data_IF_395926667477
#
_entry.id   IF_395926667477
#
_cell.length_a   1.000
_cell.length_b   1.000
_cell.length_c   1.000
_cell.angle_alpha   90.00
_cell.angle_beta   90.00
_cell.angle_gamma   90.00
#
_symmetry.space_group_name_H-M   'P 1'
#
loop_
_entity.id
_entity.type
_entity.pdbx_description
1 polymer ?
#
# COMPACT_ATOMS: atom_id res chain seq x y z
N UNK A 1 -43.04 11.59 26.74
CA UNK A 1 -42.43 10.27 26.54
C UNK A 1 -40.73 10.29 27.29
N UNK A 2 -40.30 10.08 28.57
CA UNK A 2 -39.13 10.23 28.76
C UNK A 2 -38.21 9.30 28.34
N UNK A 3 -37.13 9.01 26.96
CA UNK A 3 -36.22 8.19 26.99
C UNK A 3 -35.26 8.26 27.97
N UNK A 4 -35.15 6.71 28.87
CA UNK A 4 -33.86 6.90 29.96
C UNK A 4 -32.95 7.05 29.52
N UNK A 5 -32.03 8.45 30.07
CA UNK A 5 -30.34 8.16 29.35
C UNK A 5 -30.09 6.62 29.83
N UNK A 6 -29.14 6.48 28.71
CA UNK A 6 -28.77 5.18 28.74
C UNK A 6 -27.86 4.86 30.08
N UNK A 7 -27.81 3.95 30.96
CA UNK A 7 -26.89 3.62 32.19
C UNK A 7 -25.25 3.64 31.29
N UNK A 8 -24.36 3.85 32.34
CA UNK A 8 -23.05 3.93 31.98
C UNK A 8 -22.51 3.27 31.47
N UNK A 9 -22.81 1.98 31.41
CA UNK A 9 -22.42 0.56 30.56
C UNK A 9 -22.87 0.23 29.48
N UNK A 10 -24.34 0.61 29.22
CA UNK A 10 -24.44 0.76 27.49
C UNK A 10 -23.99 1.66 26.26
N UNK A 11 -23.64 2.95 27.58
CA UNK A 11 -22.86 3.80 26.54
C UNK A 11 -21.38 3.98 26.11
N UNK A 12 -20.91 3.13 27.19
CA UNK A 12 -19.58 2.68 27.17
C UNK A 12 -19.55 1.62 26.29
N UNK A 13 -20.05 0.64 26.13
CA UNK A 13 -20.50 -0.49 24.97
C UNK A 13 -20.73 0.02 23.64
N UNK A 14 -21.65 1.07 23.29
CA UNK A 14 -21.76 1.51 22.65
C UNK A 14 -20.33 2.66 21.72
N UNK A 15 -20.29 3.26 22.70
CA UNK A 15 -18.56 3.67 22.13
C UNK A 15 -17.63 2.72 21.72
N UNK A 16 -17.28 1.50 22.83
CA UNK A 16 -16.39 0.79 22.50
C UNK A 16 -16.92 0.11 20.96
N UNK A 17 -17.73 -0.74 20.95
CA UNK A 17 -18.23 -1.13 19.43
C UNK A 17 -18.45 -0.44 18.46
N UNK A 18 -18.79 1.18 18.34
CA UNK A 18 -19.07 1.70 17.29
C UNK A 18 -17.69 1.99 16.93
N UNK A 19 -16.62 2.70 17.64
CA UNK A 19 -15.06 3.17 17.69
C UNK A 19 -14.29 2.04 16.49
N UNK A 20 -14.81 0.66 17.24
CA UNK A 20 -14.28 -0.50 16.27
C UNK A 20 -14.54 -1.04 15.13
N UNK A 21 -16.11 -0.21 14.42
CA UNK A 21 -16.62 -0.45 13.28
C UNK A 21 -15.69 0.39 12.23
N UNK A 22 -14.58 1.76 12.69
CA UNK A 22 -14.02 2.51 11.43
C UNK A 22 -12.56 2.12 10.82
N UNK A 23 -12.62 1.93 9.92
CA UNK A 23 -12.30 1.29 8.95
C UNK A 23 -10.59 1.74 8.59
N UNK A 24 -10.64 2.96 8.02
CA UNK A 24 -9.26 3.81 7.70
C UNK A 24 -9.04 5.18 9.37
N UNK A 25 -7.69 5.74 9.28
CA UNK A 25 -7.75 6.93 10.22
C UNK A 25 -8.80 7.94 9.83
N UNK A 26 -9.03 8.75 9.13
CA UNK A 26 -10.03 9.24 8.24
C UNK A 26 -11.16 9.46 8.73
N UNK A 27 -11.96 8.30 8.85
CA UNK A 27 -13.10 7.76 9.04
C UNK A 27 -13.13 8.09 10.99
N UNK A 28 -11.85 7.29 11.45
CA UNK A 28 -11.74 7.64 13.02
C UNK A 28 -11.90 8.97 13.63
N UNK A 29 -11.31 9.55 12.68
CA UNK A 29 -10.80 10.96 13.14
C UNK A 29 -12.13 11.93 12.90
N UNK A 30 -12.84 11.92 12.25
CA UNK A 30 -14.35 12.25 12.11
C UNK A 30 -15.52 11.87 12.80
N UNK A 31 -15.43 10.06 12.99
CA UNK A 31 -16.26 9.18 13.51
C UNK A 31 -16.77 9.64 14.75
N UNK A 32 -15.25 9.65 15.44
CA UNK A 32 -15.10 9.90 17.23
C UNK A 32 -16.05 10.75 17.66
N UNK A 33 -16.11 11.87 17.16
CA UNK A 33 -16.59 13.00 17.82
C UNK A 33 -17.90 13.10 17.56
N UNK A 34 -18.84 12.60 16.55
CA UNK A 34 -20.55 11.92 16.97
C UNK A 34 -20.66 11.31 17.96
N UNK A 35 -19.65 10.12 18.10
CA UNK A 35 -19.85 9.36 18.72
C UNK A 35 -19.83 9.51 20.50
N UNK A 36 -18.19 10.29 20.58
CA UNK A 36 -18.57 10.77 22.33
C UNK A 36 -19.43 11.96 22.64
N UNK A 37 -20.05 12.42 21.45
CA UNK A 37 -20.90 13.46 21.79
C UNK A 37 -22.11 12.84 22.59
N UNK A 38 -22.24 11.54 21.97
CA UNK A 38 -23.79 10.34 22.50
C UNK A 38 -23.18 10.08 23.52
N UNK A 39 -22.14 9.87 23.64
CA UNK A 39 -21.86 9.12 24.95
C UNK A 39 -21.53 10.33 26.41
N UNK A 40 -20.54 11.23 26.29
CA UNK A 40 -20.50 12.39 26.79
C UNK A 40 -20.88 13.84 26.96
N UNK A 41 -22.29 14.46 26.79
CA UNK A 41 -22.71 15.45 26.30
C UNK A 41 -21.71 16.75 26.19
N UNK A 42 -21.86 17.21 25.36
CA UNK A 42 -20.52 18.08 25.47
C UNK A 42 -21.07 19.35 23.89
N UNK A 43 -20.57 20.44 24.11
CA UNK A 43 -21.12 21.50 22.89
C UNK A 43 -20.19 21.21 21.48
N UNK A 44 -18.83 20.97 22.13
CA UNK A 44 -17.74 21.20 21.32
C UNK A 44 -17.14 19.09 21.19
N UNK A 45 -16.55 18.89 20.53
CA UNK A 45 -15.98 17.64 20.38
C UNK A 45 -14.67 17.87 19.51
N UNK A 46 -13.20 17.65 19.80
CA UNK A 46 -12.24 17.96 18.65
C UNK A 46 -11.04 17.01 18.93
N UNK A 47 -10.61 16.44 17.51
CA UNK A 47 -9.48 15.60 17.42
C UNK A 47 -8.47 16.74 17.22
N UNK A 48 -7.46 16.47 18.50
CA UNK A 48 -6.18 17.32 17.58
C UNK A 48 -4.97 16.64 17.08
N UNK A 49 -3.93 16.77 16.92
CA UNK A 49 -2.39 16.60 16.29
C UNK A 49 -1.44 17.83 16.66
N UNK A 50 -1.07 17.64 18.20
CA UNK A 50 -0.69 19.18 18.65
C UNK A 50 0.97 18.85 19.22
N UNK A 51 1.84 19.34 17.60
CA UNK A 51 3.00 19.17 17.24
C UNK A 51 3.87 20.86 18.00
N UNK A 52 4.83 20.46 18.77
CA UNK A 52 5.45 21.97 18.90
C UNK A 52 5.95 22.96 17.90
N UNK A 53 5.82 22.66 16.75
CA UNK A 53 5.93 23.89 15.88
C UNK A 53 4.56 24.16 15.74
N UNK A 54 3.98 25.07 15.68
CA UNK A 54 2.65 25.31 15.29
C UNK A 54 1.98 25.36 14.08
N UNK A 55 2.87 25.30 13.10
CA UNK A 55 2.41 25.16 11.60
C UNK A 55 2.57 23.59 11.13
N UNK A 56 2.67 22.90 12.18
CA UNK A 56 2.50 21.36 12.12
C UNK A 56 1.40 20.89 12.89
N UNK A 57 0.63 22.14 13.69
CA UNK A 57 -0.54 21.52 14.23
C UNK A 57 -1.53 21.36 13.44
N UNK A 58 -2.02 20.42 13.44
CA UNK A 58 -3.87 19.49 12.57
C UNK A 58 -4.59 19.29 13.58
N UNK A 59 -5.87 19.81 13.68
CA UNK A 59 -7.05 19.27 13.83
C UNK A 59 -8.54 19.13 13.32
N UNK A 60 -9.47 18.48 13.71
CA UNK A 60 -10.95 18.87 13.54
C UNK A 60 -11.75 18.98 14.43
N UNK A 61 -12.85 19.79 14.51
CA UNK A 61 -13.94 19.54 15.52
C UNK A 61 -15.22 20.02 14.60
N UNK A 62 -16.39 19.27 15.86
CA UNK A 62 -17.46 18.93 15.82
C UNK A 62 -18.35 19.99 16.56
N UNK A 63 -18.94 20.88 16.43
CA UNK A 63 -19.18 21.59 15.29
C UNK A 63 -17.96 22.53 14.59
N UNK A 64 -17.38 22.58 13.27
CA UNK A 64 -16.11 23.58 12.86
C UNK A 64 -16.30 24.40 13.64
N UNK A 65 -15.19 24.66 14.02
CA UNK A 65 -14.80 26.22 15.09
C UNK A 65 -14.32 27.13 13.65
N UNK A 66 -14.77 28.51 14.03
CA UNK A 66 -14.00 29.60 12.88
C UNK A 66 -13.05 29.41 12.20
N UNK A 67 -12.73 29.99 11.32
CA UNK A 67 -11.63 30.28 10.47
C UNK A 67 -10.49 30.47 10.96
N UNK A 68 -10.40 31.49 12.21
CA UNK A 68 -9.63 32.24 12.65
C UNK A 68 -8.97 30.97 14.30
N UNK A 69 -9.54 30.19 14.92
CA UNK A 69 -9.68 29.69 15.88
C UNK A 69 -8.68 28.34 15.61
N UNK A 70 -8.23 27.95 14.69
CA UNK A 70 -6.45 27.49 14.91
C UNK A 70 -5.51 28.18 15.13
N UNK A 71 -5.62 29.39 14.51
CA UNK A 71 -4.42 30.08 14.81
C UNK A 71 -4.31 31.05 16.26
N UNK A 72 -5.12 30.95 16.66
CA UNK A 72 -5.39 31.13 18.09
C UNK A 72 -4.99 30.24 18.50
N UNK A 73 -5.39 28.99 18.42
CA UNK A 73 -5.23 27.93 19.21
C UNK A 73 -3.72 27.68 19.00
N UNK A 74 -3.01 27.63 17.89
CA UNK A 74 -1.96 27.48 17.49
C UNK A 74 -0.66 27.89 18.72
N UNK A 75 -0.72 29.43 18.49
CA UNK A 75 -0.64 30.68 19.79
C UNK A 75 -0.43 30.26 21.32
N UNK A 76 -1.38 29.84 21.58
CA UNK A 76 -1.68 29.57 22.95
C UNK A 76 -1.50 28.22 23.57
N UNK A 77 -1.67 27.58 22.69
CA UNK A 77 -1.62 25.72 23.43
C UNK A 77 -0.58 26.03 24.23
N UNK A 78 0.42 26.34 24.07
CA UNK A 78 1.33 26.29 25.32
C UNK A 78 1.36 26.14 26.60
N UNK A 79 0.15 27.37 26.57
CA UNK A 79 -0.39 27.62 28.12
C UNK A 79 -1.65 26.44 28.85
N UNK A 80 -2.06 25.51 27.75
CA UNK A 80 -2.74 24.96 28.22
C UNK A 80 -2.99 23.93 29.17
N UNK A 81 -3.31 23.66 30.47
CA UNK A 81 -2.90 23.47 32.05
C UNK A 81 -3.12 21.82 31.47
N UNK A 82 -3.94 20.95 30.45
CA UNK A 82 -3.84 19.76 31.00
C UNK A 82 -2.17 19.38 29.57
N UNK A 83 -2.10 19.93 28.49
CA UNK A 83 -1.67 19.59 27.68
C UNK A 83 0.21 19.70 28.19
N UNK A 84 0.53 21.20 28.81
CA UNK A 84 1.46 21.19 29.54
C UNK A 84 1.60 19.85 30.76
N UNK A 85 0.81 19.24 30.98
CA UNK A 85 0.51 18.08 32.35
C UNK A 85 1.10 17.05 31.21
N UNK A 86 0.58 16.40 30.53
CA UNK A 86 0.41 15.97 29.21
C UNK A 86 2.22 15.75 28.85
N UNK A 87 2.37 16.56 28.20
CA UNK A 87 4.07 16.94 27.91
C UNK A 87 4.84 16.53 28.69
N UNK A 88 4.82 17.00 30.45
CA UNK A 88 5.81 16.40 31.44
C UNK A 88 5.69 14.95 31.69
N UNK A 89 4.37 14.66 32.05
CA UNK A 89 4.11 13.11 32.48
C UNK A 89 3.88 12.29 31.50
N UNK A 90 3.91 12.25 30.87
CA UNK A 90 3.15 11.47 29.72
C UNK A 90 2.10 10.78 30.14
N UNK A 91 1.09 11.19 31.32
CA UNK A 91 -0.01 10.47 31.34
C UNK A 91 -1.31 11.19 30.76
N UNK A 92 -1.62 10.27 29.79
CA UNK A 92 -2.79 10.69 28.79
C UNK A 92 -3.92 10.17 29.25
N UNK A 93 -4.48 10.07 30.71
CA UNK A 93 -5.53 10.07 31.08
C UNK A 93 -6.53 10.53 30.89
N UNK A 94 -7.61 10.64 31.15
CA UNK A 94 -9.16 12.26 31.09
C UNK A 94 -8.86 12.67 32.26
N UNK A 95 -8.45 14.27 31.86
CA UNK A 95 -8.28 15.07 32.55
C UNK A 95 -8.99 16.65 32.09
N UNK A 96 -9.60 16.92 33.61
CA UNK A 96 -10.57 18.20 33.22
C UNK A 96 -9.56 19.52 33.13
N UNK A 97 -9.56 20.30 33.14
CA UNK A 97 -8.55 21.72 32.99
C UNK A 97 -8.96 22.14 34.73
N UNK A 98 -10.32 21.83 35.17
CA UNK A 98 -10.84 22.14 36.52
C UNK A 98 -9.80 21.40 37.50
N UNK A 99 -9.27 19.80 37.47
CA UNK A 99 -8.06 19.49 37.96
C UNK A 99 -6.86 20.11 38.49
N UNK A 100 -6.62 21.26 38.08
CA UNK A 100 -5.33 22.03 37.49
C UNK A 100 -5.49 23.77 37.77
N UNK A 101 -6.70 24.03 37.71
CA UNK A 101 -6.71 25.30 37.12
C UNK A 101 -8.41 25.77 37.98
N UNK A 102 -8.95 26.49 39.06
CA UNK A 102 -10.18 26.88 39.41
C UNK A 102 -10.77 27.63 38.24
N UNK A 103 -12.63 27.81 37.76
CA UNK A 103 -12.36 28.74 37.08
C UNK A 103 -12.72 30.00 37.08
N UNK A 104 -12.27 30.55 37.76
CA UNK A 104 -12.00 31.85 37.91
C UNK A 104 -10.16 32.23 38.12
N UNK A 105 -9.95 31.49 38.23
CA UNK A 105 -8.14 31.57 37.60
C UNK A 105 -8.05 31.47 36.14
N UNK A 106 -9.11 30.44 35.27
CA UNK A 106 -8.95 30.21 34.32
C UNK A 106 -9.61 31.48 33.26
N UNK A 107 -10.30 31.77 33.84
CA UNK A 107 -11.10 33.32 32.78
C UNK A 107 -10.22 34.05 33.05
N UNK A 108 -9.15 34.54 33.83
CA UNK A 108 -7.99 35.35 34.16
C UNK A 108 -7.23 35.11 33.16
N UNK A 109 -6.80 34.13 32.24
CA UNK A 109 -5.78 33.56 31.32
C UNK A 109 -6.03 34.11 30.28
N UNK A 110 -5.00 34.61 29.44
CA UNK A 110 -4.86 34.75 27.85
C UNK A 110 -5.61 33.63 26.91
N UNK A 111 -5.33 32.40 27.64
CA UNK A 111 -5.99 31.44 26.63
C UNK A 111 -7.12 31.61 27.08
N UNK A 112 -8.08 31.67 28.33
CA UNK A 112 -9.60 31.72 28.05
C UNK A 112 -10.00 32.59 26.88
N UNK A 113 -9.46 34.00 27.44
CA UNK A 113 -10.00 35.35 26.81
C UNK A 113 -9.71 35.41 25.52
N UNK A 114 -8.94 34.68 24.80
CA UNK A 114 -8.77 34.70 23.11
C UNK A 114 -9.47 33.39 22.41
N UNK A 115 -9.08 32.32 23.15
CA UNK A 115 -9.54 31.18 22.76
C UNK A 115 -11.24 30.61 23.06
N UNK A 116 -11.43 30.47 24.62
CA UNK A 116 -12.29 29.76 24.94
C UNK A 116 -13.75 30.75 25.31
N UNK A 117 -13.33 32.03 25.60
CA UNK A 117 -14.83 32.78 25.76
C UNK A 117 -15.63 33.08 24.73
N UNK A 118 -14.49 33.46 23.64
CA UNK A 118 -15.73 33.46 22.56
C UNK A 118 -16.43 32.32 21.29
N UNK A 119 -16.44 31.32 22.05
CA UNK A 119 -17.10 30.24 21.88
C UNK A 119 -17.82 29.93 23.06
N UNK A 120 -17.93 30.61 23.93
CA UNK A 120 -19.04 29.76 25.58
C UNK A 120 -18.19 28.85 25.79
N UNK A 121 -17.24 28.35 25.80
CA UNK A 121 -16.66 27.16 26.65
C UNK A 121 -16.14 27.55 27.85
N UNK A 122 -16.97 27.02 29.11
CA UNK A 122 -16.32 26.73 30.30
C UNK A 122 -15.06 26.29 30.53
N UNK A 123 -15.58 24.56 30.27
CA UNK A 123 -14.89 23.67 30.64
C UNK A 123 -14.43 22.84 29.58
N UNK A 124 -13.26 21.65 30.11
CA UNK A 124 -12.92 20.82 28.91
C UNK A 124 -12.46 19.58 29.58
N UNK A 125 -13.13 18.46 29.14
CA UNK A 125 -12.11 17.18 29.36
C UNK A 125 -11.39 16.65 28.59
N UNK A 126 -10.19 16.45 28.64
CA UNK A 126 -9.04 15.84 26.80
C UNK A 126 -8.21 14.61 27.64
N UNK A 127 -8.05 13.65 26.82
CA UNK A 127 -7.33 12.34 26.80
C UNK A 127 -6.58 12.48 25.42
N UNK A 128 -5.73 11.57 26.17
CA UNK A 128 -4.31 11.07 24.40
C UNK A 128 -4.37 9.72 23.86
N UNK A 129 -3.88 9.83 22.75
CA UNK A 129 -4.31 8.67 21.92
C UNK A 129 -2.55 7.93 22.30
N UNK A 130 -2.03 7.02 21.66
CA UNK A 130 -0.70 6.98 21.87
C UNK A 130 -0.14 7.75 20.49
N UNK A 131 0.88 8.42 20.52
CA UNK A 131 1.47 9.39 19.12
C UNK A 131 3.39 9.21 19.38
N UNK A 132 4.06 9.29 18.63
CA UNK A 132 5.37 9.52 18.49
C UNK A 132 5.54 10.84 19.46
N UNK A 133 6.19 10.99 20.18
CA UNK A 133 6.95 12.76 20.70
C UNK A 133 7.96 13.30 19.29
N UNK A 134 7.35 14.72 19.12
CA UNK A 134 6.83 15.62 20.02
C UNK A 134 5.28 15.44 19.73
N UNK A 135 4.88 15.08 18.73
CA UNK A 135 3.07 15.23 18.55
C UNK A 135 2.84 14.32 19.43
N UNK A 136 1.26 15.05 20.18
CA UNK A 136 0.36 14.66 21.10
C UNK A 136 -1.09 15.13 20.20
N UNK A 137 -1.48 13.43 19.89
CA UNK A 137 -2.58 12.91 19.93
C UNK A 137 -3.90 13.07 20.65
N UNK A 138 -4.43 14.53 21.18
CA UNK A 138 -5.59 14.45 21.65
C UNK A 138 -7.14 14.82 21.07
N UNK A 139 -7.90 14.25 22.11
CA UNK A 139 -9.51 13.73 21.84
C UNK A 139 -10.19 15.11 23.13
N UNK A 140 -10.26 16.19 22.82
CA UNK A 140 -11.05 17.47 23.80
C UNK A 140 -12.44 17.13 23.65
N UNK A 141 -13.50 17.22 24.65
CA UNK A 141 -14.64 17.55 24.80
C UNK A 141 -15.14 18.52 25.57
N UNK A 142 -15.73 19.45 24.91
CA UNK A 142 -15.76 20.90 25.54
C UNK A 142 -17.05 21.40 25.73
N UNK A 143 -17.61 21.68 27.06
CA UNK A 143 -19.26 22.65 27.19
C UNK A 143 -18.89 24.08 27.97
N UNK A 144 -19.66 24.21 28.03
CA UNK A 144 -20.46 25.54 29.18
C UNK A 144 -21.58 25.17 29.60
N UNK A 145 -22.46 25.93 30.73
CA UNK A 145 -21.32 26.52 31.75
C UNK A 145 -21.12 25.24 32.27
N UNK A 146 -21.34 24.09 32.54
CA UNK A 146 -21.48 22.73 33.84
C UNK A 146 -19.93 22.40 33.54
N UNK A 147 -19.38 21.96 34.31
CA UNK A 147 -18.00 20.66 34.34
C UNK A 147 -18.09 19.58 34.41
N UNK A 148 -17.63 18.93 33.49
CA UNK A 148 -17.57 17.59 33.42
C UNK A 148 -17.59 16.78 34.69
N UNK A 149 -18.56 15.73 35.53
CA UNK A 149 -18.65 14.89 36.46
C UNK A 149 -18.00 13.70 36.89
N UNK A 150 -17.69 13.38 37.69
CA UNK A 150 -17.00 11.96 38.00
C UNK A 150 -17.39 10.53 37.13
N UNK A 151 -18.47 10.62 37.18
CA UNK A 151 -19.42 9.84 36.16
C UNK A 151 -18.66 9.87 34.55
N UNK A 152 -18.79 11.06 34.07
CA UNK A 152 -18.71 11.10 32.52
C UNK A 152 -17.00 10.91 32.75
N UNK A 153 -16.05 11.20 33.54
CA UNK A 153 -14.71 11.61 33.54
C UNK A 153 -14.30 9.87 33.87
N UNK A 154 -14.98 8.78 34.32
CA UNK A 154 -14.90 7.29 34.30
C UNK A 154 -15.19 6.52 33.15
N UNK A 155 -15.94 7.03 32.55
CA UNK A 155 -16.44 6.53 31.50
C UNK A 155 -15.21 6.53 30.27
N UNK A 156 -14.91 7.74 30.58
CA UNK A 156 -14.29 8.05 29.57
C UNK A 156 -12.51 7.36 29.82
N UNK A 157 -12.03 7.35 31.07
CA UNK A 157 -11.42 6.36 31.65
C UNK A 157 -11.35 4.98 31.47
N UNK A 158 -12.33 4.52 31.10
CA UNK A 158 -12.88 2.74 30.92
C UNK A 158 -13.02 2.82 29.34
N UNK A 159 -13.09 3.88 28.27
CA UNK A 159 -13.35 3.90 27.19
C UNK A 159 -11.77 3.79 26.35
N UNK A 160 -11.65 4.89 27.08
CA UNK A 160 -9.83 5.08 26.29
C UNK A 160 -8.69 4.02 26.26
N UNK A 161 -8.55 2.71 26.75
CA UNK A 161 -8.11 1.63 26.35
C UNK A 161 -8.58 1.07 25.11
N UNK A 162 -9.78 0.93 24.79
CA UNK A 162 -9.95 0.48 23.81
C UNK A 162 -10.44 1.47 22.55
N UNK A 163 -10.32 2.73 22.44
CA UNK A 163 -10.15 4.12 21.74
C UNK A 163 -9.02 3.65 21.04
N UNK A 164 -7.85 3.23 22.19
CA UNK A 164 -6.39 3.29 21.60
C UNK A 164 -5.87 2.03 20.95
N UNK A 165 -6.63 0.88 21.39
CA UNK A 165 -6.90 -0.03 20.40
C UNK A 165 -7.53 -0.10 19.39
N UNK A 166 -8.32 0.24 18.94
CA UNK A 166 -9.13 0.97 17.34
C UNK A 166 -8.35 1.43 16.74
N UNK A 167 -7.61 2.82 17.77
CA UNK A 167 -7.05 3.80 16.59
C UNK A 167 -5.67 2.56 16.30
N UNK A 168 -4.65 2.50 17.04
CA UNK A 168 -3.71 1.31 16.54
C UNK A 168 -4.00 0.67 15.64
N UNK A 169 -4.62 -0.41 15.68
CA UNK A 169 -5.46 -1.42 14.56
C UNK A 169 -5.33 -0.41 13.47
N UNK A 170 -6.27 0.33 12.90
CA UNK A 170 -6.56 1.49 12.35
C UNK A 170 -5.07 2.12 11.65
N UNK A 171 -4.09 2.46 12.70
CA UNK A 171 -3.53 3.22 12.09
C UNK A 171 -2.23 2.14 11.77
N UNK A 172 -2.16 1.27 12.31
CA UNK A 172 -1.60 -0.19 11.41
C UNK A 172 -1.68 -0.51 9.78
N UNK A 173 -3.11 -0.57 10.13
CA UNK A 173 -3.99 -1.32 8.90
C UNK A 173 -3.20 -0.05 7.43
N UNK A 174 -3.34 1.23 7.86
CA UNK A 174 -2.89 2.25 6.75
C UNK A 174 -1.84 2.39 6.52
N UNK A 175 -0.78 2.24 7.41
CA UNK A 175 0.47 2.17 7.24
C UNK A 175 0.87 0.98 6.85
N UNK A 176 0.13 -0.36 6.61
CA UNK A 176 0.49 -1.42 5.82
C UNK A 176 0.11 -0.83 4.12
N UNK A 177 -1.15 -0.72 3.91
CA UNK A 177 -2.15 -0.25 2.70
C UNK A 177 -1.21 0.81 1.98
N UNK A 178 -0.71 1.58 2.65
CA UNK A 178 0.29 2.87 2.38
C UNK A 178 1.96 2.26 1.49
N UNK A 179 2.06 1.35 2.26
CA UNK A 179 3.75 0.42 2.18
C UNK A 179 3.36 -0.19 0.70
N UNK A 180 2.45 -0.92 0.97
CA UNK A 180 1.95 -1.89 -0.36
C UNK A 180 1.77 -0.96 -1.12
N UNK A 181 0.65 0.26 -1.25
CA UNK A 181 0.78 0.96 -2.50
C UNK A 181 2.08 1.82 -2.69
N UNK A 182 2.69 1.83 -2.21
CA UNK A 182 3.81 2.38 -2.55
C UNK A 182 5.07 1.23 -3.48
N UNK A 183 5.00 0.18 -2.67
CA UNK A 183 6.02 -0.89 -2.87
C UNK A 183 4.85 -1.03 -4.67
N UNK A 184 3.53 -1.15 -4.88
CA UNK A 184 2.90 -1.05 -6.11
C UNK A 184 3.62 0.44 -6.92
N UNK A 185 3.33 1.36 -6.67
CA UNK A 185 3.97 2.39 -7.56
C UNK A 185 5.49 2.24 -7.57
N UNK A 186 6.18 1.74 -7.09
CA UNK A 186 7.50 1.84 -7.09
C UNK A 186 7.99 0.08 -8.13
N UNK A 187 6.88 -1.02 -8.29
CA UNK A 187 6.96 -1.84 -9.18
C UNK A 187 6.53 -1.20 -10.37
N UNK A 188 5.51 -0.66 -10.73
CA UNK A 188 4.87 0.30 -11.85
C UNK A 188 5.58 1.07 -12.12
N UNK A 189 6.65 1.75 -11.55
CA UNK A 189 7.84 2.51 -12.04
C UNK A 189 8.92 1.61 -13.00
N UNK A 190 9.15 0.73 -12.84
CA UNK A 190 9.98 -0.42 -13.01
C UNK A 190 9.51 -0.87 -14.60
N UNK A 191 8.39 -0.74 -14.70
CA UNK A 191 7.47 -1.26 -15.85
C UNK A 191 7.78 -3.37 -14.95
N UNK A 192 8.21 -3.92 -14.59
CA UNK A 192 8.80 -5.07 -14.11
C UNK A 192 7.12 -5.80 -14.31
N UNK A 193 6.69 -6.69 -15.15
CA UNK A 193 5.28 -7.15 -14.69
C UNK A 193 5.28 -8.34 -13.41
N UNK A 194 4.63 -7.87 -12.42
CA UNK A 194 4.87 -9.14 -11.06
C UNK A 194 3.30 -9.27 -10.99
N UNK A 195 2.91 -10.51 -10.30
CA UNK A 195 2.09 -10.84 -9.94
C UNK A 195 1.68 -11.59 -8.07
N UNK A 196 1.40 -11.24 -7.05
CA UNK A 196 1.77 -12.05 -6.25
C UNK A 196 0.23 -12.82 -5.54
N UNK A 197 0.38 -13.79 -5.33
CA UNK A 197 -0.94 -14.90 -5.54
C UNK A 197 -0.87 -15.38 -3.85
N UNK A 198 -2.12 -15.59 -3.39
CA UNK A 198 -2.27 -16.27 -1.95
C UNK A 198 -2.39 -18.05 -2.88
N UNK A 199 -2.33 -18.86 -1.71
CA UNK A 199 -2.38 -20.59 -1.86
C UNK A 199 -3.16 -20.82 -2.31
N UNK A 200 -4.45 -20.26 -2.57
CA UNK A 200 -5.88 -20.55 -3.27
C UNK A 200 -5.50 -20.25 -4.72
N UNK A 201 -4.62 -19.32 -5.25
CA UNK A 201 -4.66 -18.45 -6.91
C UNK A 201 -5.65 -16.95 -6.82
N UNK A 202 -5.93 -16.55 -5.84
CA UNK A 202 -6.48 -15.01 -5.28
C UNK A 202 -4.87 -14.08 -5.95
N UNK A 203 -5.44 -13.28 -6.66
CA UNK A 203 -4.24 -12.23 -6.81
C UNK A 203 -4.50 -11.60 -5.73
N UNK A 204 -3.33 -11.43 -4.84
CA UNK A 204 -3.25 -10.43 -3.87
C UNK A 204 -2.84 -8.77 -4.11
N UNK A 205 -2.06 -8.87 -5.35
CA UNK A 205 -1.34 -7.37 -6.04
C UNK A 205 -1.13 -8.03 -7.61
N UNK A 206 -1.64 -7.23 -8.20
CA UNK A 206 -0.89 -7.40 -9.74
C UNK A 206 -0.66 -5.87 -10.21
N UNK A 207 0.73 -5.29 -10.83
CA UNK A 207 0.96 -4.48 -11.44
C UNK A 207 0.86 -4.24 -12.73
N UNK A 208 0.13 -3.24 -13.36
CA UNK A 208 -0.52 -2.44 -14.41
C UNK A 208 0.04 -3.20 -15.77
N UNK A 209 1.40 -3.48 -15.92
CA UNK A 209 2.05 -4.13 -16.93
C UNK A 209 1.93 -5.66 -16.29
N UNK A 210 1.60 -6.60 -15.46
CA UNK A 210 1.52 -8.02 -15.32
C UNK A 210 -0.14 -7.96 -16.05
N UNK A 211 -1.05 -7.09 -15.46
CA UNK A 211 -2.66 -7.05 -15.77
C UNK A 211 -2.75 -7.14 -17.49
N UNK A 212 -2.28 -6.04 -17.85
CA UNK A 212 -1.84 -5.61 -19.08
C UNK A 212 -1.37 -7.06 -20.32
N UNK A 213 -0.03 -7.89 -19.74
CA UNK A 213 0.33 -8.52 -19.73
C UNK A 213 -0.29 -10.16 -20.05
N UNK A 214 -1.07 -10.19 -18.89
CA UNK A 214 -2.21 -11.62 -18.51
C UNK A 214 -3.57 -11.32 -19.81
N UNK A 215 -4.02 -9.98 -20.13
CA UNK A 215 -5.10 -9.92 -20.68
C UNK A 215 -4.26 -10.07 -21.95
N UNK A 216 -3.21 -9.52 -22.54
CA UNK A 216 -2.89 -9.48 -24.17
C UNK A 216 -2.37 -11.41 -24.48
N UNK A 217 -1.98 -11.99 -23.27
CA UNK A 217 -1.29 -13.29 -23.91
C UNK A 217 -1.88 -14.39 -23.20
N UNK A 218 -3.02 -14.38 -22.70
CA UNK A 218 -4.14 -15.18 -21.30
C UNK A 218 -5.28 -14.63 -21.99
N UNK A 219 -5.86 -14.02 -22.47
CA UNK A 219 -7.16 -13.52 -22.72
C UNK A 219 -8.08 -13.02 -21.66
N UNK A 220 -7.43 -12.65 -20.17
CA UNK A 220 -8.23 -12.41 -19.21
C UNK A 220 -8.53 -10.65 -18.77
N UNK A 221 -9.63 -10.72 -18.22
CA UNK A 221 -9.99 -9.51 -18.00
C UNK A 221 -9.28 -8.65 -16.90
N UNK A 222 -8.39 -7.35 -17.15
CA UNK A 222 -7.80 -6.72 -16.59
C UNK A 222 -8.43 -6.80 -14.99
N UNK A 223 -9.76 -7.02 -14.56
CA UNK A 223 -10.66 -6.62 -13.09
C UNK A 223 -10.10 -8.02 -12.91
N UNK A 224 -9.67 -9.48 -13.47
CA UNK A 224 -9.87 -10.30 -12.68
C UNK A 224 -9.20 -10.63 -10.97
N UNK A 225 -9.65 -11.08 -10.31
CA UNK A 225 -9.25 -11.15 -9.27
C UNK A 225 -8.60 -12.79 -8.62
N UNK A 226 -8.77 -13.56 -9.85
CA UNK A 226 -7.89 -14.37 -9.40
C UNK A 226 -6.98 -14.90 -10.75
N UNK A 227 -6.04 -15.61 -10.95
CA UNK A 227 -5.10 -15.63 -11.99
C UNK A 227 -6.24 -16.98 -13.26
N UNK A 228 -5.43 -16.81 -14.31
CA UNK A 228 -5.92 -17.53 -15.38
C UNK A 228 -5.90 -19.18 -15.27
N UNK A 229 -7.18 -19.82 -15.29
CA UNK A 229 -7.47 -21.28 -14.63
C UNK A 229 -5.63 -21.86 -15.63
N UNK A 230 -5.49 -21.33 -16.94
CA UNK A 230 -4.03 -21.94 -17.14
C UNK A 230 -3.28 -22.10 -16.96
N UNK A 231 -2.77 -20.84 -16.26
CA UNK A 231 -1.72 -20.56 -15.56
C UNK A 231 -1.62 -21.08 -14.32
N UNK A 232 -3.10 -20.89 -13.09
CA UNK A 232 -3.21 -21.89 -11.98
C UNK A 232 -2.70 -23.86 -12.58
N UNK A 233 -3.04 -24.07 -13.48
CA UNK A 233 -3.12 -25.11 -13.75
C UNK A 233 -1.63 -25.84 -13.81
N UNK A 234 -0.93 -24.80 -14.79
CA UNK A 234 0.44 -25.15 -15.02
C UNK A 234 1.64 -25.02 -13.50
N UNK A 235 0.89 -24.10 -12.45
CA UNK A 235 1.50 -23.46 -11.33
C UNK A 235 1.23 -25.17 -10.32
N UNK A 236 -0.24 -25.41 -10.33
CA UNK A 236 -0.46 -26.83 -9.81
C UNK A 236 0.62 -27.87 -10.24
N UNK A 237 0.97 -28.41 -11.40
CA UNK A 237 1.69 -29.14 -12.15
C UNK A 237 2.82 -29.29 -11.87
N UNK A 238 3.48 -27.83 -11.93
CA UNK A 238 4.97 -27.36 -10.61
C UNK A 238 4.83 -28.07 -9.61
N UNK A 239 4.30 -27.58 -8.56
CA UNK A 239 4.17 -28.34 -6.95
C UNK A 239 4.45 -29.50 -7.21
N UNK A 240 4.15 -30.40 -7.77
CA UNK A 240 3.73 -31.40 -7.82
C UNK A 240 5.63 -32.17 -7.83
N UNK A 241 6.19 -31.36 -8.87
CA UNK A 241 7.88 -31.46 -9.49
C UNK A 241 8.70 -31.02 -8.53
N UNK A 242 8.92 -31.32 -7.34
CA UNK A 242 9.80 -30.72 -6.01
C UNK A 242 11.11 -29.95 -6.46
N UNK A 243 11.87 -30.71 -7.16
CA UNK A 243 13.00 -29.76 -8.36
C UNK A 243 13.04 -29.32 -9.09
N UNK A 244 12.34 -28.33 -9.65
CA UNK A 244 12.53 -27.47 -10.94
C UNK A 244 12.20 -26.00 -10.86
N UNK A 245 13.82 -25.27 -10.93
CA UNK A 245 13.71 -24.08 -10.96
C UNK A 245 13.61 -23.09 -12.17
N UNK A 246 12.83 -23.74 -13.03
CA UNK A 246 12.61 -23.46 -14.22
C UNK A 246 11.56 -22.43 -14.86
N UNK A 247 11.97 -21.79 -15.33
CA UNK A 247 10.58 -20.36 -15.84
C UNK A 247 9.46 -21.24 -16.45
N UNK A 248 7.93 -21.31 -16.15
CA UNK A 248 6.93 -21.60 -16.67
C UNK A 248 6.58 -21.01 -17.49
N UNK A 249 6.83 -21.54 -19.46
CA UNK A 249 6.06 -21.16 -20.37
C UNK A 249 5.12 -21.29 -20.59
N UNK A 250 3.84 -20.63 -21.15
CA UNK A 250 2.47 -20.16 -21.29
C UNK A 250 2.54 -20.03 -23.07
N UNK A 251 1.76 -20.70 -23.60
CA UNK A 251 1.24 -20.77 -24.78
C UNK A 251 2.33 -20.37 -25.77
N UNK A 252 2.35 -20.38 -27.09
CA UNK A 252 2.65 -21.18 -28.36
C UNK A 252 2.77 -20.20 -29.49
N UNK A 253 4.01 -20.66 -30.32
CA UNK A 253 4.17 -19.25 -31.35
C UNK A 253 4.93 -17.96 -30.90
N UNK A 254 4.65 -17.31 -31.72
CA UNK A 254 4.87 -15.83 -30.98
C UNK A 254 4.33 -15.55 -29.49
N UNK A 255 3.72 -15.93 -29.21
CA UNK A 255 2.72 -15.06 -27.88
C UNK A 255 3.50 -16.59 -26.73
N UNK A 256 4.72 -16.53 -26.44
CA UNK A 256 5.04 -17.03 -25.54
C UNK A 256 4.87 -16.34 -24.20
N UNK A 257 4.50 -16.89 -22.91
CA UNK A 257 4.75 -16.12 -21.80
C UNK A 257 5.57 -17.13 -20.73
N UNK A 258 6.46 -16.58 -20.44
CA UNK A 258 7.58 -16.86 -19.11
C UNK A 258 6.92 -16.46 -18.19
N UNK A 259 6.74 -16.82 -17.26
CA UNK A 259 6.17 -16.95 -15.81
C UNK A 259 7.59 -17.33 -14.74
N UNK A 260 8.28 -16.94 -13.97
CA UNK A 260 8.88 -17.20 -13.04
C UNK A 260 8.69 -17.15 -11.82
N UNK A 261 8.40 -17.66 -10.93
CA UNK A 261 7.66 -18.25 -9.61
C UNK A 261 8.92 -18.05 -8.58
N UNK A 262 8.60 -17.41 -7.97
CA UNK A 262 9.54 -17.15 -6.90
C UNK A 262 8.56 -17.12 -5.23
N UNK A 263 9.09 -18.17 -4.35
CA UNK A 263 8.51 -18.95 -3.44
C UNK A 263 7.49 -17.19 -2.38
N UNK A 264 7.43 -17.03 -1.58
CA UNK A 264 7.10 -16.02 -0.87
C UNK A 264 7.94 -16.59 0.50
N UNK A 265 8.03 -15.66 1.28
CA UNK A 265 9.19 -15.07 2.15
C UNK A 265 8.64 -15.60 3.46
N UNK A 266 7.27 -15.89 3.33
CA UNK A 266 6.57 -16.18 4.66
C UNK A 266 6.50 -17.28 4.84
N UNK A 267 6.48 -18.71 3.84
CA UNK A 267 6.76 -19.55 4.45
C UNK A 267 5.12 -20.34 4.18
N UNK A 268 4.42 -19.72 4.05
CA UNK A 268 3.02 -20.41 4.00
C UNK A 268 2.32 -20.01 2.89
N UNK A 269 2.95 -20.82 1.72
CA UNK A 269 2.21 -21.34 0.32
C UNK A 269 2.11 -20.00 -0.77
N UNK A 270 1.93 -18.33 0.27
CA UNK A 270 2.32 -17.11 -1.07
C UNK A 270 3.29 -17.27 -1.82
N UNK A 271 2.75 -17.64 -3.45
CA UNK A 271 3.84 -16.52 -4.31
C UNK A 271 3.97 -15.78 -5.36
N UNK A 272 5.18 -15.54 -5.53
CA UNK A 272 5.53 -13.79 -6.11
C UNK A 272 5.84 -14.52 -7.91
N UNK A 273 4.96 -14.36 -9.06
CA UNK A 273 5.59 -14.21 -10.35
C UNK A 273 5.37 -13.23 -10.78
N UNK A 274 6.76 -12.97 -11.40
CA UNK A 274 7.50 -12.38 -12.40
C UNK A 274 7.17 -13.04 -13.56
N UNK A 275 6.38 -12.24 -14.33
CA UNK A 275 6.20 -12.37 -15.75
C UNK A 275 7.19 -11.46 -16.86
N UNK A 276 7.13 -12.33 -18.21
CA UNK A 276 7.87 -11.78 -18.70
C UNK A 276 7.38 -11.88 -20.23
N UNK A 277 7.21 -10.96 -20.85
CA UNK A 277 6.52 -11.60 -22.38
C UNK A 277 7.32 -11.93 -23.19
N UNK A 278 7.14 -13.34 -23.65
CA UNK A 278 8.23 -14.05 -24.28
C UNK A 278 7.62 -14.01 -25.67
N UNK A 279 8.35 -12.85 -26.35
CA UNK A 279 8.73 -13.06 -27.53
C UNK A 279 10.24 -13.88 -27.22
N UNK A 280 9.99 -14.81 -27.87
CA UNK A 280 10.75 -15.80 -27.65
C UNK A 280 12.44 -15.18 -27.55
N UNK A 281 13.38 -14.75 -26.97
CA UNK A 281 14.26 -13.84 -26.16
C UNK A 281 15.13 -13.48 -26.96
N UNK A 282 15.08 -14.07 -28.33
CA UNK A 282 15.98 -13.42 -29.37
C UNK A 282 15.89 -12.30 -30.23
N UNK A 283 15.51 -11.05 -29.85
CA UNK A 283 15.42 -9.66 -30.69
C UNK A 283 16.89 -9.31 -31.18
N UNK A 284 17.09 -8.87 -32.63
CA UNK A 284 17.90 -8.76 -33.47
C UNK A 284 18.99 -7.63 -32.77
N UNK A 285 18.34 -6.73 -31.88
CA UNK A 285 18.84 -5.72 -30.81
C UNK A 285 20.13 -6.61 -29.60
N UNK A 286 19.57 -7.46 -29.34
CA UNK A 286 20.18 -8.21 -28.49
C UNK A 286 21.50 -9.19 -29.24
N UNK A 287 20.76 -9.57 -30.34
CA UNK A 287 21.99 -10.37 -31.23
C UNK A 287 22.90 -9.38 -31.58
N UNK A 288 23.07 -8.29 -32.10
CA UNK A 288 23.84 -7.02 -32.20
C UNK A 288 25.33 -7.10 -31.48
N UNK A 289 25.09 -6.82 -30.47
CA UNK A 289 25.68 -7.34 -29.09
C UNK A 289 26.65 -8.19 -29.24
N UNK A 290 26.80 -9.16 -30.07
CA UNK A 290 27.43 -10.27 -30.57
C UNK A 290 28.28 -10.13 -31.54
N UNK A 291 28.03 -8.23 -31.74
CA UNK A 291 29.12 -7.95 -32.91
C UNK A 291 28.06 -8.15 -34.76
N UNK A 292 27.36 -8.50 -34.53
CA UNK A 292 26.16 -8.71 -35.96
C UNK A 292 26.24 -7.57 -36.06
N UNK A 293 25.60 -7.27 -37.43
CA UNK A 293 24.88 -6.33 -38.28
C UNK A 293 23.61 -6.71 -37.97
N UNK A 294 22.66 -5.60 -38.50
CA UNK A 294 21.29 -5.62 -38.22
C UNK A 294 20.40 -7.05 -39.31
N UNK A 295 20.73 -7.28 -40.54
CA UNK A 295 20.94 -8.08 -41.34
C UNK A 295 21.39 -9.41 -40.86
N UNK A 296 22.54 -9.33 -40.38
CA UNK A 296 22.83 -10.69 -39.68
C UNK A 296 22.48 -11.27 -38.36
N UNK A 297 21.68 -10.07 -37.60
CA UNK A 297 21.05 -10.79 -36.52
C UNK A 297 19.79 -11.16 -36.93
N UNK A 298 19.26 -10.63 -37.74
CA UNK A 298 17.61 -11.03 -38.43
C UNK A 298 18.11 -12.68 -39.30
N UNK A 299 19.01 -12.70 -40.12
CA UNK A 299 19.16 -14.27 -40.64
C UNK A 299 19.35 -15.23 -39.40
N UNK A 300 20.06 -14.80 -38.68
CA UNK A 300 20.50 -15.76 -37.49
C UNK A 300 19.51 -15.78 -36.40
N UNK A 301 18.52 -14.75 -35.80
CA UNK A 301 17.23 -15.39 -35.54
C UNK A 301 16.26 -15.94 -35.93
N UNK A 302 15.87 -16.46 -37.21
CA UNK A 302 15.16 -17.16 -38.05
C UNK A 302 15.42 -18.62 -37.88
N UNK A 303 16.79 -18.52 -38.03
CA UNK A 303 17.70 -19.79 -38.41
C UNK A 303 17.64 -20.21 -36.77
N UNK A 304 18.15 -19.70 -35.68
CA UNK A 304 17.47 -19.56 -34.12
C UNK A 304 16.30 -20.21 -33.66
N UNK A 305 15.34 -19.93 -34.41
CA UNK A 305 13.64 -20.01 -34.14
C UNK A 305 13.03 -21.58 -35.05
N UNK A 306 14.44 -22.14 -35.73
CA UNK A 306 14.04 -23.16 -36.24
C UNK A 306 13.26 -23.32 -37.71
N UNK A 307 13.94 -22.40 -38.19
CA UNK A 307 13.73 -21.88 -39.97
C UNK A 307 14.53 -22.50 -40.72
N UNK A 308 14.29 -22.76 -41.92
CA UNK A 308 15.72 -23.28 -42.70
C UNK A 308 15.64 -22.22 -43.70
N UNK A 309 16.52 -22.04 -44.31
CA UNK A 309 17.44 -21.07 -45.23
C UNK A 309 16.46 -20.61 -46.36
N UNK A 310 15.64 -21.31 -47.09
CA UNK A 310 14.35 -20.84 -47.68
C UNK A 310 13.48 -20.02 -46.97
N UNK A 311 12.94 -20.67 -45.89
CA UNK A 311 11.85 -19.95 -45.41
C UNK A 311 12.13 -18.10 -44.84
N UNK A 312 13.58 -18.47 -44.35
CA UNK A 312 14.77 -17.26 -43.50
C UNK A 312 14.62 -16.30 -45.37
N UNK A 313 15.04 -17.31 -46.28
CA UNK A 313 14.55 -15.88 -47.09
C UNK A 313 13.63 -15.52 -47.80
N UNK A 314 12.43 -15.91 -47.44
CA UNK A 314 11.45 -15.87 -47.74
C UNK A 314 10.65 -14.59 -46.76
N UNK A 315 11.15 -14.30 -45.70
CA UNK A 315 10.80 -13.93 -43.96
C UNK A 315 12.05 -12.82 -44.33
N UNK A 316 12.51 -12.49 -44.90
CA UNK A 316 13.62 -11.23 -45.12
C UNK A 316 13.41 -10.43 -46.15
N UNK A 317 12.48 -11.35 -47.13
CA UNK A 317 12.57 -10.63 -48.36
C UNK A 317 13.74 -10.30 -49.40
N UNK A 318 14.71 -11.71 -49.08
CA UNK A 318 16.21 -11.71 -50.10
C UNK A 318 15.95 -12.86 -50.87
N UNK A 319 17.24 -13.57 -50.86
CA UNK A 319 17.46 -14.71 -52.01
C UNK A 319 18.10 -15.67 -51.23
N UNK A 320 17.80 -17.25 -50.94
CA UNK A 320 18.38 -17.55 -49.85
C UNK A 320 19.80 -17.73 -50.25
N UNK A 321 20.30 -17.69 -51.12
CA UNK A 321 22.23 -17.44 -51.43
C UNK A 321 22.72 -15.96 -50.50
N UNK A 322 21.79 -14.98 -50.29
CA UNK A 322 22.16 -14.12 -50.14
C UNK A 322 22.19 -14.23 -48.43
N UNK A 323 21.04 -14.88 -47.76
CA UNK A 323 20.81 -15.76 -46.39
C UNK A 323 22.25 -16.65 -46.15
N UNK A 324 22.78 -17.69 -47.09
CA UNK A 324 23.80 -17.79 -46.48
C UNK A 324 25.14 -17.46 -46.38
N UNK A 325 25.09 -16.52 -47.05
CA UNK A 325 25.89 -14.82 -46.86
C UNK A 325 26.08 -14.38 -45.91
N UNK A 326 24.85 -13.77 -45.51
CA UNK A 326 25.24 -13.76 -43.98
C UNK A 326 25.13 -14.45 -43.11
N UNK A 327 24.73 -15.88 -42.79
CA UNK A 327 25.34 -17.02 -42.26
C UNK A 327 26.93 -17.19 -42.02
N UNK A 328 27.21 -17.11 -43.14
CA UNK A 328 28.82 -17.63 -43.37
C UNK A 328 29.58 -16.36 -42.64
N UNK A 329 29.34 -15.01 -42.44
CA UNK A 329 29.56 -13.84 -42.04
C UNK A 329 28.90 -13.75 -40.34
N UNK A 330 28.05 -14.84 -40.00
CA UNK A 330 27.81 -15.07 -38.69
C UNK A 330 28.54 -15.75 -38.28
N UNK A 331 28.88 -17.12 -38.72
CA UNK A 331 30.00 -18.07 -38.01
C UNK A 331 31.35 -17.89 -38.12
N UNK A 332 32.05 -16.56 -38.93
CA UNK A 332 33.29 -16.10 -39.19
C UNK A 332 33.20 -15.22 -37.50
N UNK A 333 32.39 -14.29 -37.67
CA UNK A 333 32.10 -13.51 -36.15
C UNK A 333 31.88 -13.83 -35.10
N UNK A 334 31.20 -14.95 -35.00
CA UNK A 334 30.85 -15.76 -33.50
C UNK A 334 32.01 -17.23 -33.36
N UNK A 335 32.82 -17.17 -34.60
CA UNK A 335 33.93 -18.23 -33.78
C UNK A 335 33.31 -19.73 -34.42
N UNK A 336 31.92 -20.09 -34.89
CA UNK A 336 31.10 -21.11 -35.12
C UNK A 336 31.55 -22.04 -36.16
N UNK A 337 30.87 -23.28 -36.46
CA UNK A 337 31.33 -24.08 -37.75
C UNK A 337 30.24 -24.19 -38.29
N UNK A 338 28.80 -23.77 -37.54
CA UNK A 338 27.37 -24.44 -37.70
C UNK A 338 26.08 -23.52 -37.41
N UNK A 339 25.54 -23.79 -38.16
CA UNK A 339 24.35 -22.86 -38.00
C UNK A 339 23.53 -23.12 -36.68
N UNK A 340 23.91 -24.66 -36.37
CA UNK A 340 23.14 -25.51 -34.75
C UNK A 340 23.96 -24.77 -34.36
N UNK A 341 25.46 -24.53 -33.88
CA UNK A 341 26.44 -24.05 -32.79
C UNK A 341 26.05 -22.54 -32.81
N UNK A 342 25.86 -21.93 -34.26
CA UNK A 342 25.36 -20.68 -34.11
C UNK A 342 23.94 -20.23 -33.28
N UNK A 343 23.16 -20.97 -32.93
CA UNK A 343 21.86 -20.95 -32.89
C UNK A 343 21.62 -21.04 -31.16
N UNK A 344 23.40 -22.13 -30.97
CA UNK A 344 23.05 -22.46 -29.29
C UNK A 344 23.75 -20.89 -29.11
N UNK A 345 24.80 -20.22 -29.67
CA UNK A 345 25.54 -19.00 -28.78
C UNK A 345 24.10 -18.20 -28.97
N UNK A 346 23.34 -17.89 -29.68
CA UNK A 346 22.37 -16.81 -29.81
C UNK A 346 21.65 -17.55 -28.91
N UNK A 347 20.87 -18.74 -28.55
CA UNK A 347 20.13 -18.58 -27.44
C UNK A 347 20.76 -18.66 -26.08
N UNK A 348 22.19 -18.85 -26.02
CA UNK A 348 23.21 -18.34 -24.38
C UNK A 348 23.14 -16.83 -24.26
N UNK A 349 23.39 -16.22 -25.59
CA UNK A 349 23.87 -14.51 -25.23
C UNK A 349 22.28 -14.36 -24.63
N UNK A 350 21.26 -14.89 -24.72
CA UNK A 350 19.94 -14.32 -23.94
C UNK A 350 19.37 -14.87 -23.50
N UNK A 351 19.87 -15.99 -22.01
CA UNK A 351 19.83 -16.49 -21.01
C UNK A 351 19.13 -17.31 -20.92
N UNK A 352 18.20 -18.16 -22.24
CA UNK A 352 17.42 -19.29 -22.27
C UNK A 352 17.90 -20.27 -22.82
N UNK A 353 18.43 -21.70 -22.53
CA UNK A 353 18.39 -22.91 -23.11
C UNK A 353 17.33 -23.66 -23.61
N UNK A 354 17.98 -23.78 -25.36
CA UNK A 354 16.95 -24.28 -25.90
C UNK A 354 16.35 -25.89 -25.21
N UNK A 355 15.07 -26.25 -24.86
CA UNK A 355 14.68 -27.82 -24.28
C UNK A 355 14.93 -28.67 -25.44
N UNK A 356 16.44 -29.69 -25.30
CA UNK A 356 16.55 -30.51 -26.46
C UNK A 356 15.60 -31.01 -26.80
N UNK A 357 15.41 -31.35 -28.19
CA UNK A 357 14.50 -31.86 -28.95
C UNK A 357 14.94 -33.54 -29.24
N UNK A 358 14.18 -34.42 -29.03
CA UNK A 358 15.26 -35.94 -29.26
C UNK A 358 15.97 -36.32 -30.25
#
# INVERSE_FOLDING_TARGET
MNARTPGLEQRLMDVVGDAYGFVDLDEFRSGILPLLRTAVPNDYAAYNEVDVDPERMWGISDPALPPETPRRWARLSHQHPVLQYVRRTRDGRPRRISDFVDRVAFRQTRLYQDFYAPLGIESQVSFTLPSRPPVVVAIALSRGPDDFDDGEVTLLTRARPHLIQAYRTIELSSARAATLAALERGLDAVANPVVVVDPHGRIAFATDAARALLADRLGTDAAAERLPRALLDALRRRAGDARSTEPLLLGSGDNVLTVRVLPGLDGEGSAMLLLEPGSGGMNVAALQALGLTPREAEALRWIALGRSGPETASLMGISPRTVEKHLQHVHEKLGVATSSQAAATAWAAVGVRRPQTP
#
